data_IF_964422597738
#
_entry.id   IF_964422597738
#
_cell.length_a   1.000
_cell.length_b   1.000
_cell.length_c   1.000
_cell.angle_alpha   90.00
_cell.angle_beta   90.00
_cell.angle_gamma   90.00
#
_symmetry.space_group_name_H-M   'P 1'
#
loop_
_entity.id
_entity.type
_entity.pdbx_description
1 polymer ?
#
# COMPACT_ATOMS: atom_id res chain seq x y z
N UNK A 1 -21.27 41.50 29.29
CA UNK A 1 -22.53 42.45 28.79
C UNK A 1 -22.03 43.37 28.33
N UNK A 2 -21.00 44.03 28.28
CA UNK A 2 -20.04 45.12 27.87
C UNK A 2 -19.40 44.49 26.78
N UNK A 3 -19.33 43.74 26.46
CA UNK A 3 -18.51 43.31 24.91
C UNK A 3 -19.72 43.44 23.47
N UNK A 4 -21.01 43.22 24.03
CA UNK A 4 -22.05 42.87 23.21
C UNK A 4 -22.71 44.31 22.99
N UNK A 5 -22.27 46.04 23.61
CA UNK A 5 -22.86 46.95 23.41
C UNK A 5 -21.69 47.56 22.50
N UNK A 6 -20.53 47.13 21.75
CA UNK A 6 -19.35 47.26 21.20
C UNK A 6 -20.11 47.49 19.63
N UNK A 7 -20.21 48.46 18.86
CA UNK A 7 -20.33 48.91 17.59
C UNK A 7 -19.88 47.93 16.58
N UNK A 8 -20.42 47.39 16.15
CA UNK A 8 -20.42 45.98 14.90
C UNK A 8 -19.70 46.69 13.52
N UNK A 9 -18.64 45.69 13.09
CA UNK A 9 -17.99 46.04 11.36
C UNK A 9 -19.22 45.14 10.63
N UNK A 10 -19.83 46.66 9.47
CA UNK A 10 -20.70 46.07 8.45
C UNK A 10 -22.13 46.73 9.37
N UNK A 11 -22.46 46.88 10.18
CA UNK A 11 -23.50 47.16 10.62
C UNK A 11 -23.98 48.87 10.90
N UNK A 12 -22.49 49.24 12.00
CA UNK A 12 -22.88 49.99 12.28
C UNK A 12 -20.92 51.22 12.53
N UNK A 13 -20.69 50.30 11.87
CA UNK A 13 -18.86 50.72 11.53
C UNK A 13 -18.71 50.00 9.99
N UNK A 14 -18.42 51.26 9.33
CA UNK A 14 -18.18 50.43 7.70
C UNK A 14 -16.61 50.97 7.75
N UNK A 15 -16.09 50.00 7.16
CA UNK A 15 -14.76 50.38 6.52
C UNK A 15 -14.49 51.30 5.64
N UNK A 16 -13.68 52.09 5.00
CA UNK A 16 -13.18 52.58 4.21
C UNK A 16 -13.05 51.80 2.77
N UNK A 17 -13.91 52.07 2.09
CA UNK A 17 -13.93 51.36 0.46
C UNK A 17 -12.10 51.20 0.52
N UNK A 18 -11.94 49.86 -0.35
CA UNK A 18 -10.54 49.78 -0.98
C UNK A 18 -10.18 50.92 -1.78
N UNK A 19 -9.18 51.71 -1.90
CA UNK A 19 -9.21 52.42 -2.69
C UNK A 19 -8.81 52.09 -3.99
N UNK A 20 -9.42 52.61 -5.16
CA UNK A 20 -9.63 52.17 -6.20
C UNK A 20 -7.99 52.64 -7.07
N UNK A 21 -7.34 51.56 -6.89
CA UNK A 21 -5.99 51.87 -7.64
C UNK A 21 -6.15 51.38 -8.61
N UNK A 22 -5.30 52.19 -10.11
CA UNK A 22 -5.16 51.67 -10.73
C UNK A 22 -4.80 50.42 -10.86
N UNK A 23 -5.34 49.50 -11.83
CA UNK A 23 -5.00 47.98 -11.72
C UNK A 23 -4.04 48.02 -12.73
N UNK A 24 -2.61 47.73 -12.65
CA UNK A 24 -2.03 47.45 -13.85
C UNK A 24 -3.04 46.20 -14.72
N UNK A 25 -2.95 46.26 -15.43
CA UNK A 25 -2.89 45.37 -16.92
C UNK A 25 -1.63 45.28 -16.87
N UNK A 26 -1.29 43.37 -16.57
CA UNK A 26 0.28 43.46 -17.02
C UNK A 26 -0.25 42.61 -18.60
N UNK A 27 0.10 42.89 -19.59
CA UNK A 27 0.31 42.37 -21.22
C UNK A 27 1.77 41.66 -20.85
N UNK A 28 1.74 40.36 -20.76
CA UNK A 28 2.51 39.36 -20.62
C UNK A 28 3.06 39.26 -22.40
N UNK A 29 4.15 39.70 -22.88
CA UNK A 29 4.63 39.23 -24.22
C UNK A 29 5.36 37.73 -24.18
N UNK A 30 4.59 36.60 -24.43
CA UNK A 30 6.11 35.34 -23.94
C UNK A 30 6.39 35.36 -25.12
N UNK A 31 7.82 35.42 -25.06
CA UNK A 31 8.87 35.10 -26.00
C UNK A 31 9.76 33.75 -25.60
N UNK A 32 9.37 32.90 -26.62
CA UNK A 32 9.20 31.40 -26.49
C UNK A 32 10.46 31.30 -27.29
N UNK A 33 12.02 30.42 -26.73
CA UNK A 33 12.71 29.96 -27.97
C UNK A 33 12.06 28.29 -28.70
N UNK A 34 12.26 27.96 -29.44
CA UNK A 34 12.27 27.21 -30.25
C UNK A 34 12.53 25.87 -29.01
N UNK A 35 13.78 26.16 -28.70
CA UNK A 35 14.47 24.89 -27.65
C UNK A 35 13.56 24.67 -26.17
N UNK A 36 13.33 26.04 -25.74
CA UNK A 36 12.40 26.04 -24.65
C UNK A 36 11.13 25.21 -25.13
N UNK A 37 10.47 25.31 -26.08
CA UNK A 37 9.20 25.01 -26.62
C UNK A 37 8.85 23.53 -26.80
N UNK A 38 10.17 22.71 -27.39
CA UNK A 38 10.58 21.33 -27.32
C UNK A 38 11.13 20.70 -26.28
N UNK A 39 11.56 21.54 -24.88
CA UNK A 39 11.94 20.74 -23.83
C UNK A 39 10.67 20.60 -23.35
N UNK A 40 9.89 21.69 -23.28
CA UNK A 40 8.65 21.56 -22.48
C UNK A 40 7.57 20.29 -23.19
N UNK A 41 7.26 20.47 -24.18
CA UNK A 41 6.82 19.37 -25.26
C UNK A 41 7.74 17.77 -24.97
N UNK A 42 8.96 17.96 -24.88
CA UNK A 42 9.23 16.42 -24.24
C UNK A 42 9.16 16.14 -22.98
N UNK A 43 9.02 17.61 -22.36
CA UNK A 43 8.38 16.51 -20.45
C UNK A 43 7.37 16.28 -20.05
N UNK A 44 6.12 17.01 -21.28
CA UNK A 44 4.77 16.30 -20.88
C UNK A 44 4.83 14.81 -21.54
N UNK A 45 5.62 15.18 -22.76
CA UNK A 45 5.30 13.27 -22.89
C UNK A 45 5.72 12.63 -22.41
N UNK A 46 7.22 12.58 -21.74
CA UNK A 46 7.68 11.80 -20.65
C UNK A 46 7.01 11.43 -19.45
N UNK A 47 6.39 12.66 -18.77
CA UNK A 47 5.80 12.67 -18.01
C UNK A 47 4.18 11.83 -18.19
N UNK A 48 3.66 11.83 -19.15
CA UNK A 48 2.38 11.09 -19.55
C UNK A 48 3.10 9.51 -19.88
N UNK A 49 4.21 9.19 -20.55
CA UNK A 49 4.64 7.78 -20.58
C UNK A 49 4.78 7.00 -19.24
N UNK A 50 5.41 7.99 -18.19
CA UNK A 50 5.75 7.93 -17.43
C UNK A 50 4.62 7.21 -15.86
N UNK A 51 3.47 8.26 -16.35
CA UNK A 51 2.31 7.68 -15.87
C UNK A 51 1.52 6.31 -16.08
N UNK A 52 1.87 5.80 -17.09
CA UNK A 52 1.99 4.01 -17.71
C UNK A 52 2.53 3.46 -17.72
N UNK A 53 3.82 3.41 -16.49
CA UNK A 53 4.05 2.34 -15.93
C UNK A 53 2.94 1.37 -15.26
N UNK A 54 3.25 0.24 -16.30
CA UNK A 54 2.34 -1.16 -15.34
C UNK A 54 3.51 -1.72 -14.74
N UNK A 55 3.48 -1.52 -13.17
CA UNK A 55 3.75 -2.09 -12.65
C UNK A 55 3.46 -3.44 -12.46
N UNK A 56 3.86 -4.93 -12.90
CA UNK A 56 4.07 -5.97 -12.45
C UNK A 56 3.60 -6.90 -11.14
N UNK A 57 1.83 -6.32 -10.75
CA UNK A 57 1.88 -7.08 -9.30
C UNK A 57 2.06 -8.80 -9.45
N UNK A 58 3.60 -8.96 -8.07
CA UNK A 58 3.89 -9.92 -8.08
C UNK A 58 2.82 -10.90 -7.01
N UNK A 59 2.79 -11.94 -7.74
CA UNK A 59 1.53 -12.98 -6.93
C UNK A 59 2.17 -12.91 -5.66
N UNK A 60 1.19 -12.56 -4.77
CA UNK A 60 1.55 -12.62 -3.42
C UNK A 60 0.58 -13.23 -2.41
N UNK A 61 1.28 -14.28 -1.64
CA UNK A 61 0.54 -15.69 -1.10
C UNK A 61 -0.28 -14.84 -0.07
N UNK A 62 -1.15 -14.68 0.14
CA UNK A 62 -1.89 -13.89 1.38
C UNK A 62 -1.95 -14.93 2.83
N UNK A 63 -1.94 -14.35 3.99
CA UNK A 63 -2.78 -15.13 5.09
C UNK A 63 -3.68 -15.88 5.24
N UNK A 64 -4.55 -15.26 4.47
CA UNK A 64 -6.34 -15.78 4.23
C UNK A 64 -5.57 -16.76 3.16
N UNK A 65 -5.19 -17.26 2.05
CA UNK A 65 -4.71 -18.35 1.36
C UNK A 65 -4.06 -19.42 1.88
N UNK A 66 -3.22 -19.29 3.09
CA UNK A 66 -2.39 -19.96 4.14
C UNK A 66 -3.40 -20.62 4.83
N UNK A 67 -4.23 -19.97 5.49
CA UNK A 67 -5.42 -20.73 6.32
C UNK A 67 -5.93 -21.89 5.64
N UNK A 68 -6.60 -21.15 4.20
CA UNK A 68 -7.29 -22.21 3.36
C UNK A 68 -6.41 -23.33 3.44
N UNK A 69 -5.79 -22.97 2.88
CA UNK A 69 -4.68 -24.70 2.25
C UNK A 69 -4.14 -25.27 3.70
N UNK A 70 -4.24 -24.83 4.56
CA UNK A 70 -3.91 -25.62 5.58
C UNK A 70 -5.11 -26.43 6.40
N UNK A 71 -5.83 -25.72 5.84
CA UNK A 71 -7.51 -26.36 6.41
C UNK A 71 -7.67 -27.30 5.45
N UNK A 72 -7.53 -27.28 4.09
CA UNK A 72 -7.42 -28.53 3.12
C UNK A 72 -6.78 -29.32 3.64
N UNK A 73 -5.44 -29.29 3.83
CA UNK A 73 -5.15 -30.62 4.89
C UNK A 73 -5.18 -30.92 5.94
N UNK A 74 -6.14 -30.67 6.89
CA UNK A 74 -6.67 -30.95 8.06
C UNK A 74 -7.43 -32.70 7.54
N UNK A 75 -7.27 -33.52 8.78
CA UNK A 75 -7.34 -35.17 9.02
C UNK A 75 -6.26 -35.86 8.06
N UNK A 76 -5.61 -34.57 7.33
CA UNK A 76 -4.02 -35.65 6.70
C UNK A 76 -3.02 -34.87 7.52
N UNK A 77 -2.95 -34.17 8.40
CA UNK A 77 -2.13 -33.90 9.39
C UNK A 77 -1.85 -34.53 10.67
N UNK A 78 -2.11 -35.57 11.09
CA UNK A 78 -2.17 -36.53 12.19
C UNK A 78 -0.65 -36.50 12.45
N UNK A 79 0.26 -36.54 11.27
CA UNK A 79 1.77 -36.43 12.14
C UNK A 79 2.38 -34.98 11.95
N UNK A 80 3.91 -35.07 12.60
CA UNK A 80 4.60 -33.73 12.21
C UNK A 80 4.71 -33.89 10.67
N UNK A 81 4.36 -32.84 10.25
CA UNK A 81 4.80 -32.16 8.71
C UNK A 81 5.24 -31.07 8.68
N UNK A 82 6.98 -30.62 7.59
CA UNK A 82 7.45 -29.66 8.03
C UNK A 82 6.34 -28.58 7.04
N UNK A 83 6.69 -27.11 7.13
CA UNK A 83 5.44 -26.47 6.86
C UNK A 83 5.87 -25.91 5.17
N UNK A 84 6.97 -26.11 4.96
CA UNK A 84 7.40 -25.75 3.67
C UNK A 84 6.75 -27.05 3.13
N UNK A 85 6.32 -27.96 2.91
CA UNK A 85 5.82 -29.06 2.27
C UNK A 85 4.42 -28.89 1.74
N UNK A 86 3.55 -27.65 2.52
CA UNK A 86 2.67 -27.15 2.54
C UNK A 86 2.06 -26.24 1.66
N UNK A 87 3.69 -25.79 0.91
CA UNK A 87 4.02 -24.40 0.08
C UNK A 87 2.74 -25.10 -1.51
N UNK A 88 1.61 -24.60 -1.47
CA UNK A 88 1.41 -24.83 -3.35
C UNK A 88 2.42 -25.35 -4.26
N UNK A 89 2.38 -25.90 -5.18
CA UNK A 89 3.36 -25.81 -6.28
C UNK A 89 3.66 -24.69 -7.18
N UNK A 90 2.65 -24.05 -7.47
CA UNK A 90 2.99 -22.86 -8.04
C UNK A 90 3.48 -21.80 -7.39
N UNK A 91 3.66 -21.73 -6.29
CA UNK A 91 4.66 -21.31 -5.33
C UNK A 91 6.21 -21.70 -5.11
N UNK A 92 6.13 -23.03 -5.22
CA UNK A 92 7.57 -23.69 -4.97
C UNK A 92 8.34 -23.78 -6.38
N UNK A 93 7.97 -23.40 -7.48
CA UNK A 93 9.14 -23.30 -8.85
C UNK A 93 9.97 -22.33 -9.04
N UNK A 94 9.38 -21.44 -8.43
CA UNK A 94 10.30 -19.53 -8.53
C UNK A 94 11.08 -19.48 -6.78
N UNK A 95 12.13 -19.32 -7.13
CA UNK A 95 12.51 -18.93 -5.79
C UNK A 95 12.32 -17.57 -4.81
N UNK A 96 11.69 -16.46 -5.62
CA UNK A 96 11.15 -15.04 -5.24
C UNK A 96 9.83 -15.82 -4.41
N UNK A 97 9.08 -17.06 -5.31
CA UNK A 97 7.82 -16.99 -4.82
C UNK A 97 7.54 -17.75 -3.70
N UNK A 98 8.68 -18.88 -3.37
CA UNK A 98 9.03 -19.26 -2.56
C UNK A 98 8.63 -19.05 -1.43
N UNK A 99 9.62 -17.63 -0.84
CA UNK A 99 9.09 -16.79 -0.31
C UNK A 99 8.18 -16.19 0.64
N UNK A 100 7.10 -15.63 -0.53
CA UNK A 100 5.92 -14.92 -0.31
C UNK A 100 5.14 -16.29 0.57
N UNK A 101 5.03 -17.29 -0.45
CA UNK A 101 4.52 -18.91 0.17
C UNK A 101 4.28 -19.02 1.23
N UNK A 102 6.27 -19.39 1.73
CA UNK A 102 6.81 -19.68 3.06
C UNK A 102 5.75 -18.72 4.26
N UNK A 103 6.06 -16.86 3.90
CA UNK A 103 5.16 -16.69 4.90
C UNK A 103 4.47 -16.18 5.02
N UNK A 104 3.32 -16.89 3.90
CA UNK A 104 1.63 -16.61 4.21
C UNK A 104 1.56 -17.95 4.62
N UNK A 105 1.93 -19.18 4.40
CA UNK A 105 1.61 -20.37 5.11
C UNK A 105 2.04 -20.06 6.67
N UNK A 106 3.53 -19.69 6.89
CA UNK A 106 3.55 -19.17 8.33
C UNK A 106 2.63 -18.41 9.13
N UNK A 107 2.05 -17.36 8.18
CA UNK A 107 1.40 -16.82 9.02
C UNK A 107 -0.03 -16.98 9.28
N UNK A 108 -0.41 -17.76 8.65
CA UNK A 108 -1.92 -18.56 8.21
C UNK A 108 -1.71 -19.82 9.84
N UNK A 109 -0.51 -20.38 9.75
CA UNK A 109 -0.12 -21.67 10.72
C UNK A 109 -0.37 -20.67 12.07
N UNK A 110 0.02 -19.62 12.84
CA UNK A 110 0.15 -18.83 13.83
C UNK A 110 -1.54 -18.23 14.21
N UNK A 111 -2.03 -18.10 13.26
CA UNK A 111 -3.24 -17.96 13.20
C UNK A 111 -4.07 -18.76 13.85
N UNK A 112 -3.77 -20.03 13.08
CA UNK A 112 -4.84 -21.52 13.50
C UNK A 112 -4.16 -21.84 14.57
N UNK A 113 -2.97 -21.63 14.99
CA UNK A 113 -2.33 -21.71 16.26
C UNK A 113 -3.23 -21.39 17.54
N UNK A 114 -3.04 -20.03 17.04
CA UNK A 114 -3.99 -19.08 18.00
C UNK A 114 -5.44 -19.61 18.55
N UNK A 115 -6.09 -19.83 17.34
CA UNK A 115 -7.43 -20.30 17.22
C UNK A 115 -7.65 -22.13 18.33
N UNK A 116 -6.44 -22.58 18.32
CA UNK A 116 -6.06 -24.06 18.90
C UNK A 116 -6.59 -24.75 18.21
N UNK A 117 -6.24 -25.03 16.77
CA UNK A 117 -6.47 -25.98 15.70
C UNK A 117 -5.21 -26.78 15.30
N UNK A 118 -4.08 -25.94 15.56
CA UNK A 118 -2.66 -26.95 15.35
C UNK A 118 -1.67 -26.52 16.64
N UNK A 119 -0.65 -26.99 16.09
CA UNK A 119 0.43 -27.33 17.33
C UNK A 119 1.66 -26.80 16.03
N UNK A 120 2.69 -26.19 16.59
CA UNK A 120 3.61 -25.80 16.16
C UNK A 120 4.98 -26.38 17.32
N UNK A 121 6.08 -26.87 16.00
CA UNK A 121 7.36 -27.02 16.79
C UNK A 121 8.55 -26.77 16.25
N UNK A 122 9.01 -25.80 16.89
CA UNK A 122 10.48 -25.74 16.31
C UNK A 122 11.59 -26.02 17.01
N UNK A 123 12.99 -27.14 16.79
CA UNK A 123 13.82 -27.71 17.88
C UNK A 123 14.92 -26.51 17.95
N UNK A 124 15.16 -25.86 17.15
CA UNK A 124 16.36 -25.10 16.77
C UNK A 124 16.09 -23.51 16.06
N UNK A 125 16.54 -22.56 16.62
CA UNK A 125 16.45 -21.16 15.94
C UNK A 125 16.56 -21.09 14.84
N UNK A 126 16.05 -21.18 13.77
CA UNK A 126 16.19 -20.86 12.53
C UNK A 126 16.23 -22.20 11.55
N UNK A 127 15.39 -23.53 12.09
CA UNK A 127 15.35 -24.43 11.93
C UNK A 127 14.16 -24.68 11.30
N UNK A 128 13.91 -25.95 10.44
CA UNK A 128 12.88 -26.21 9.98
C UNK A 128 11.11 -26.11 11.13
N UNK A 129 10.30 -25.85 10.72
CA UNK A 129 9.24 -25.39 11.40
C UNK A 129 8.31 -26.71 10.95
N UNK A 130 7.81 -26.96 12.29
CA UNK A 130 6.92 -28.41 12.01
C UNK A 130 5.34 -28.21 12.22
N UNK A 131 4.76 -28.63 11.79
CA UNK A 131 2.92 -28.55 12.00
C UNK A 131 2.96 -29.91 12.28
N UNK A 132 1.60 -30.16 13.18
CA UNK A 132 0.28 -31.18 13.49
C UNK A 132 -0.79 -30.29 13.47
N UNK A 133 -1.74 -31.08 13.59
CA UNK A 133 -3.34 -30.88 13.72
C UNK A 133 -3.28 -31.57 15.05
N UNK A 134 -4.01 -30.89 16.08
CA UNK A 134 -4.15 -30.84 17.54
C UNK A 134 -5.06 -31.93 17.76
#
# INVERSE_FOLDING_TARGET
>A
EQMLKRKRLGREIRTRGVKSGIRPIYNSEIKVNLFELLKTYSTIIMTKDFQKINIPKLPVFTTEEGIKTIRDFFGKLTDWKKLEDLIPKNFKSVTKYKKTGTAGIFAGSLELVKEGNLRIKQENLFDDIFIKEK
#
